data_IF_593126860534
#
_entry.id   IF_593126860534
#
_cell.length_a   1.000
_cell.length_b   1.000
_cell.length_c   1.000
_cell.angle_alpha   90.00
_cell.angle_beta   90.00
_cell.angle_gamma   90.00
#
_symmetry.space_group_name_H-M   'P 1'
#
loop_
_entity.id
_entity.type
_entity.pdbx_description
1 polymer ?
#
# COMPACT_ATOMS: atom_id res chain seq x y z
N UNK A 1 -29.52 27.49 4.09
CA UNK A 1 -28.83 26.66 4.65
C UNK A 1 -30.18 25.35 4.72
N UNK A 2 -30.15 24.27 3.92
CA UNK A 2 -30.98 23.50 4.41
C UNK A 2 -30.50 23.29 6.20
N UNK A 3 -31.88 22.82 6.43
CA UNK A 3 -31.44 23.09 8.00
C UNK A 3 -30.49 21.76 8.88
N UNK A 4 -30.23 20.94 8.18
CA UNK A 4 -28.86 19.51 8.42
C UNK A 4 -28.10 20.01 8.13
N UNK A 5 -27.23 19.61 9.47
CA UNK A 5 -25.76 19.77 9.50
C UNK A 5 -25.00 18.74 8.34
N UNK A 6 -23.66 18.60 8.53
CA UNK A 6 -22.96 17.88 7.57
C UNK A 6 -22.29 16.56 8.50
N UNK A 7 -22.39 16.64 9.83
CA UNK A 7 -22.57 15.86 10.59
C UNK A 7 -23.70 14.57 10.48
N UNK A 8 -24.75 15.29 10.43
CA UNK A 8 -26.34 14.62 10.04
C UNK A 8 -26.61 13.87 8.94
N UNK A 9 -25.85 14.35 8.03
CA UNK A 9 -25.96 13.90 6.52
C UNK A 9 -25.41 12.88 6.63
N UNK A 10 -23.61 12.90 7.38
CA UNK A 10 -22.78 11.82 6.80
C UNK A 10 -23.13 10.77 7.80
N UNK A 11 -23.74 10.97 8.91
CA UNK A 11 -24.16 9.93 10.18
C UNK A 11 -25.38 9.23 9.21
N UNK A 12 -26.43 9.38 8.12
CA UNK A 12 -27.20 8.96 7.04
C UNK A 12 -26.14 7.97 6.89
N UNK A 13 -25.31 8.22 6.09
CA UNK A 13 -24.68 7.30 5.57
C UNK A 13 -24.04 6.59 6.34
N UNK A 14 -23.34 6.89 7.31
CA UNK A 14 -22.73 6.06 7.66
C UNK A 14 -23.24 4.40 8.80
N UNK A 15 -24.84 4.96 8.82
CA UNK A 15 -25.67 4.49 9.69
C UNK A 15 -26.28 3.15 8.44
N UNK A 16 -26.56 3.59 7.27
CA UNK A 16 -26.97 3.12 6.32
C UNK A 16 -26.81 1.52 5.74
N UNK A 17 -27.42 0.82 6.51
CA UNK A 17 -26.91 -0.66 6.63
C UNK A 17 -26.94 -1.64 4.76
N UNK A 18 -27.97 -0.38 4.10
CA UNK A 18 -27.75 -1.41 2.74
C UNK A 18 -26.89 -0.67 1.69
N UNK A 19 -25.74 0.35 2.26
CA UNK A 19 -24.72 0.69 1.67
C UNK A 19 -23.49 -0.50 1.55
N UNK A 20 -22.72 -0.44 1.09
CA UNK A 20 -21.87 -1.70 0.92
C UNK A 20 -20.24 -1.14 1.72
N UNK A 21 -19.56 -1.40 2.04
CA UNK A 21 -18.04 -0.47 2.59
C UNK A 21 -17.51 -0.30 0.81
N UNK A 22 -17.92 -1.21 -0.24
CA UNK A 22 -17.41 -0.37 -1.22
C UNK A 22 -18.01 1.43 -1.54
N UNK A 23 -19.49 1.64 -1.16
CA UNK A 23 -19.97 2.34 -1.75
C UNK A 23 -19.66 3.80 -0.62
N UNK A 24 -19.51 3.24 0.46
CA UNK A 24 -19.74 4.06 1.37
C UNK A 24 -18.70 5.48 1.09
N UNK A 25 -17.37 5.19 0.89
CA UNK A 25 -16.49 5.99 0.40
C UNK A 25 -16.85 7.10 -0.53
N UNK A 26 -17.20 6.91 -1.54
CA UNK A 26 -17.86 7.75 -2.70
C UNK A 26 -19.09 8.48 -2.03
N UNK A 27 -20.30 7.84 -1.73
CA UNK A 27 -21.31 8.36 -1.06
C UNK A 27 -20.54 9.45 0.24
N UNK A 28 -20.20 9.30 1.13
CA UNK A 28 -19.55 10.45 1.99
C UNK A 28 -18.65 11.88 1.00
N UNK A 29 -17.91 11.37 0.31
CA UNK A 29 -17.66 12.58 -0.43
C UNK A 29 -18.69 12.75 -1.11
N UNK A 30 -19.92 12.55 -1.89
CA UNK A 30 -20.50 12.96 -2.27
C UNK A 30 -21.30 14.28 -1.78
N UNK A 31 -22.03 13.87 -0.32
CA UNK A 31 -22.28 14.30 0.99
C UNK A 31 -21.63 15.31 1.03
N UNK A 32 -20.53 14.90 1.20
CA UNK A 32 -19.64 16.49 1.84
C UNK A 32 -19.41 17.43 0.51
N UNK A 33 -19.35 16.63 -0.59
CA UNK A 33 -18.84 17.91 -1.89
C UNK A 33 -20.75 19.04 -1.89
N UNK A 34 -21.26 18.18 -1.66
CA UNK A 34 -22.46 19.01 -2.14
C UNK A 34 -22.91 20.02 -0.61
N UNK A 35 -22.58 19.65 0.48
CA UNK A 35 -22.76 20.57 1.30
C UNK A 35 -21.51 21.66 1.76
N UNK A 36 -20.45 21.10 1.07
CA UNK A 36 -19.17 22.92 0.73
C UNK A 36 -19.39 23.49 -0.27
N UNK A 37 -19.84 22.84 -1.54
CA UNK A 37 -20.11 23.78 -2.55
C UNK A 37 -21.39 24.64 -2.30
N UNK A 38 -22.26 24.26 -1.08
CA UNK A 38 -23.88 25.27 -0.90
C UNK A 38 -23.53 25.93 0.23
N UNK A 39 -22.29 25.66 1.07
CA UNK A 39 -21.62 26.60 2.18
C UNK A 39 -20.66 27.60 1.09
N UNK A 40 -19.72 27.01 0.09
CA UNK A 40 -19.26 27.98 -0.79
C UNK A 40 -19.97 29.45 -1.28
N UNK A 41 -20.79 28.59 -1.84
CA UNK A 41 -21.59 29.77 -2.75
C UNK A 41 -22.52 30.57 -1.44
N UNK A 42 -23.11 30.20 -0.74
CA UNK A 42 -23.02 31.25 0.80
C UNK A 42 -22.12 32.03 1.16
N UNK A 43 -21.23 31.79 1.45
CA UNK A 43 -20.30 32.27 1.65
C UNK A 43 -18.90 33.32 1.39
N UNK A 44 -18.85 32.92 0.20
CA UNK A 44 -18.43 33.46 -1.13
C UNK A 44 -18.63 34.00 -1.68
N UNK A 45 -20.15 33.66 -2.71
CA UNK A 45 -20.74 34.14 -3.61
C UNK A 45 -20.04 34.89 -4.85
N UNK A 46 -18.80 34.48 -4.90
CA UNK A 46 -18.13 34.68 -6.56
C UNK A 46 -17.42 33.48 -6.64
N UNK A 47 -17.56 33.01 -7.95
CA UNK A 47 -16.93 32.40 -8.75
C UNK A 47 -15.59 32.63 -9.16
N UNK A 48 -15.07 33.56 -9.26
CA UNK A 48 -13.91 33.74 -9.79
C UNK A 48 -12.64 34.52 -9.17
N UNK A 49 -11.42 33.71 -9.13
CA UNK A 49 -10.53 33.79 -8.92
C UNK A 49 -10.53 33.13 -7.21
N UNK A 50 -11.13 32.06 -7.02
CA UNK A 50 -11.36 31.07 -5.63
C UNK A 50 -11.75 30.00 -6.07
N UNK A 51 -11.12 29.34 -5.78
CA UNK A 51 -11.61 27.72 -5.87
C UNK A 51 -10.90 26.86 -4.46
N UNK A 52 -12.15 26.20 -3.88
CA UNK A 52 -12.41 25.03 -3.05
C UNK A 52 -11.93 23.76 -3.35
N UNK A 53 -10.59 22.77 -2.79
CA UNK A 53 -9.99 21.86 -3.72
C UNK A 53 -9.98 21.08 -2.74
N UNK A 54 -10.56 19.66 -3.19
CA UNK A 54 -10.24 18.36 -2.28
C UNK A 54 -9.11 17.54 -2.12
N UNK A 55 -8.23 17.72 -1.35
CA UNK A 55 -7.19 16.77 -1.21
C UNK A 55 -7.21 15.81 -0.80
N UNK A 56 -5.63 14.64 -0.99
CA UNK A 56 -5.61 13.20 -0.29
C UNK A 56 -7.02 12.23 -0.43
N UNK A 57 -7.56 11.15 0.45
CA UNK A 57 -8.52 10.44 -0.19
C UNK A 57 -9.79 11.22 0.08
N UNK A 58 -9.45 12.40 0.61
CA UNK A 58 -11.20 12.87 -0.16
C UNK A 58 -10.86 13.62 -1.64
N UNK A 59 -9.71 14.07 -1.81
CA UNK A 59 -9.87 14.05 -3.54
C UNK A 59 -10.31 13.20 -4.37
N UNK A 60 -9.76 11.94 -4.23
CA UNK A 60 -9.83 10.72 -4.80
C UNK A 60 -11.53 10.14 -4.62
N UNK A 61 -12.11 10.83 -3.98
CA UNK A 61 -13.74 10.73 -3.34
C UNK A 61 -13.57 9.15 -2.76
N UNK A 62 -12.54 8.90 -1.46
CA UNK A 62 -12.87 7.67 -0.77
C UNK A 62 -12.34 8.16 0.95
N UNK A 63 -13.42 8.83 1.12
CA UNK A 63 -13.43 9.11 2.63
C UNK A 63 -14.00 8.17 3.58
N UNK A 64 -13.38 7.76 4.34
CA UNK A 64 -13.67 6.67 5.36
C UNK A 64 -14.26 7.11 5.91
N UNK A 65 -15.76 6.96 6.82
CA UNK A 65 -16.23 7.30 8.43
C UNK A 65 -15.88 8.56 8.94
N UNK A 66 -14.57 8.26 9.48
CA UNK A 66 -14.12 8.99 10.58
C UNK A 66 -12.30 9.84 9.65
N UNK A 67 -12.27 9.49 8.53
CA UNK A 67 -11.71 10.53 7.87
C UNK A 67 -11.47 11.96 8.12
N UNK A 68 -10.20 12.40 8.31
CA UNK A 68 -10.13 14.28 8.72
C UNK A 68 -10.45 14.55 6.76
N UNK A 69 -10.81 16.05 7.06
CA UNK A 69 -11.36 16.45 5.38
C UNK A 69 -10.08 17.29 4.79
N UNK A 70 -9.38 16.95 3.79
CA UNK A 70 -8.33 17.86 3.39
C UNK A 70 -8.57 19.03 1.97
N UNK A 71 -8.77 19.88 2.43
CA UNK A 71 -8.98 21.16 1.59
C UNK A 71 -8.07 21.94 1.53
N UNK A 72 -7.91 22.44 0.28
CA UNK A 72 -7.52 24.00 -0.27
C UNK A 72 -8.07 24.84 -0.33
N UNK A 73 -7.93 26.50 -0.16
CA UNK A 73 -8.71 27.09 -1.00
C UNK A 73 -7.50 28.03 -1.35
N UNK A 74 -8.10 27.45 -3.00
CA UNK A 74 -6.67 28.35 -3.84
C UNK A 74 -7.38 29.85 -4.13
N UNK A 75 -6.37 30.95 -4.43
CA UNK A 75 -6.54 32.24 -5.16
C UNK A 75 -5.58 32.53 -5.79
N UNK A 76 -6.54 33.87 -6.49
CA UNK A 76 -5.73 34.75 -7.64
C UNK A 76 -5.15 36.13 -6.68
N UNK A 77 -4.72 35.72 -5.58
CA UNK A 77 -4.09 36.88 -4.66
C UNK A 77 -4.65 38.05 -4.39
N UNK A 78 -6.01 37.42 -3.75
CA UNK A 78 -6.76 38.10 -3.15
C UNK A 78 -6.36 38.94 -1.30
N UNK A 79 -6.73 39.81 -1.02
CA UNK A 79 -6.41 40.88 -0.24
C UNK A 79 -7.71 40.08 0.76
N UNK A 80 -9.12 39.77 0.52
CA UNK A 80 -9.72 39.12 1.46
C UNK A 80 -9.97 37.45 1.80
N UNK A 81 -8.70 37.06 1.33
CA UNK A 81 -8.95 35.50 1.31
C UNK A 81 -9.19 35.08 2.70
N UNK A 82 -8.18 35.53 4.00
CA UNK A 82 -8.20 34.87 5.30
C UNK A 82 -9.31 35.05 5.67
N UNK A 83 -10.31 36.25 5.07
CA UNK A 83 -11.58 36.52 5.68
C UNK A 83 -12.89 35.50 5.29
N UNK A 84 -12.24 35.13 3.86
CA UNK A 84 -13.53 34.18 3.19
C UNK A 84 -12.92 32.44 3.47
N UNK A 85 -11.76 32.28 3.65
CA UNK A 85 -11.12 31.18 4.74
C UNK A 85 -11.89 30.70 5.72
N UNK A 86 -11.95 31.74 6.99
CA UNK A 86 -12.67 31.93 8.10
C UNK A 86 -14.16 31.51 7.75
N UNK A 87 -14.87 31.89 6.67
CA UNK A 87 -16.08 31.56 6.71
C UNK A 87 -16.64 30.30 6.25
N UNK A 88 -15.24 29.72 5.87
CA UNK A 88 -15.91 28.21 5.01
C UNK A 88 -14.72 27.12 6.54
N UNK A 89 -14.01 27.73 7.05
CA UNK A 89 -13.64 26.60 7.88
C UNK A 89 -14.17 26.70 9.34
N UNK A 90 -14.29 28.01 9.97
CA UNK A 90 -15.45 27.86 11.29
C UNK A 90 -16.50 27.04 11.21
N UNK A 91 -17.66 27.16 10.15
CA UNK A 91 -18.62 26.14 10.56
C UNK A 91 -18.22 24.68 10.52
N UNK A 92 -17.30 23.91 10.19
CA UNK A 92 -16.59 23.01 9.78
C UNK A 92 -16.19 22.32 11.53
N UNK A 93 -15.35 23.32 11.92
CA UNK A 93 -14.60 23.34 13.22
C UNK A 93 -15.75 23.58 14.21
N UNK A 94 -17.00 23.95 13.89
CA UNK A 94 -18.07 23.98 14.85
C UNK A 94 -18.70 23.03 14.91
N UNK A 95 -19.12 22.39 14.23
CA UNK A 95 -19.19 21.25 13.65
C UNK A 95 -18.61 19.94 14.25
N UNK A 96 -17.63 19.71 14.67
CA UNK A 96 -16.06 18.89 15.16
C UNK A 96 -15.48 18.39 14.66
N UNK A 97 -15.40 19.01 12.86
CA UNK A 97 -14.71 17.99 11.89
C UNK A 97 -12.95 18.51 12.54
N UNK A 98 -12.47 17.81 11.69
CA UNK A 98 -10.80 17.61 11.94
C UNK A 98 -10.27 17.92 10.30
N UNK A 99 -9.71 19.39 10.41
CA UNK A 99 -9.83 19.40 8.80
C UNK A 99 -8.27 19.87 8.84
N UNK A 100 -7.22 19.13 7.39
CA UNK A 100 -6.50 19.43 6.95
C UNK A 100 -6.64 20.40 5.81
N UNK A 101 -6.05 21.91 6.30
CA UNK A 101 -6.84 22.73 5.41
C UNK A 101 -5.45 24.21 5.18
N UNK A 102 -5.30 24.21 4.22
CA UNK A 102 -4.29 25.42 3.56
C UNK A 102 -5.30 26.29 2.37
N UNK A 103 -4.40 28.08 2.75
CA UNK A 103 -5.09 28.68 1.83
C UNK A 103 -3.49 29.49 0.87
N UNK A 104 -3.38 29.18 -0.46
CA UNK A 104 -2.40 29.47 -0.81
C UNK A 104 -2.97 30.34 -1.88
N UNK A 105 -2.41 31.45 -2.74
CA UNK A 105 -1.94 31.25 -4.35
C UNK A 105 -1.60 30.17 -4.75
N UNK A 106 -1.77 29.76 -6.64
CA UNK A 106 -1.32 29.17 -7.33
C UNK A 106 0.32 28.84 -7.00
N UNK A 107 0.84 30.46 -7.31
CA UNK A 107 2.10 30.07 -7.23
C UNK A 107 2.54 29.74 -5.68
N UNK A 108 2.26 30.22 -4.52
CA UNK A 108 2.61 29.87 -3.09
C UNK A 108 2.01 28.43 -3.03
N UNK A 109 1.75 27.75 -3.60
CA UNK A 109 1.23 26.03 -3.39
C UNK A 109 2.55 25.56 -4.39
N UNK A 110 2.37 26.16 -6.17
CA UNK A 110 3.48 25.48 -6.64
C UNK A 110 4.95 25.39 -6.13
N UNK A 111 5.34 26.38 -5.18
CA UNK A 111 6.76 26.69 -4.43
C UNK A 111 7.00 25.68 -3.51
N UNK A 112 6.27 25.79 -2.62
CA UNK A 112 6.02 24.65 -1.66
C UNK A 112 6.05 22.69 -1.74
N UNK A 113 5.36 22.72 -3.21
CA UNK A 113 5.53 21.53 -3.40
C UNK A 113 6.81 21.53 -4.08
N UNK A 114 6.69 21.93 -5.09
CA UNK A 114 8.61 22.45 -5.30
C UNK A 114 9.73 21.52 -4.49
N UNK A 115 9.47 21.84 -2.63
CA UNK A 115 10.42 21.09 -1.65
C UNK A 115 9.51 20.15 -0.98
N UNK A 116 8.21 20.38 -1.00
CA UNK A 116 7.65 19.26 0.27
C UNK A 116 7.31 18.42 -0.80
N UNK A 117 7.23 17.11 -0.24
CA UNK A 117 6.82 15.85 -0.89
C UNK A 117 5.46 15.51 -0.80
N UNK A 118 4.80 15.59 0.30
CA UNK A 118 3.68 15.60 0.67
C UNK A 118 2.52 16.57 0.23
N UNK A 119 3.01 17.75 -0.13
CA UNK A 119 2.24 19.00 -0.69
C UNK A 119 2.26 18.48 -2.11
N UNK A 120 3.35 18.35 -2.86
CA UNK A 120 3.16 17.80 -4.29
C UNK A 120 2.85 16.34 -4.66
N UNK A 121 2.48 15.30 -3.33
CA UNK A 121 1.64 13.99 -4.11
C UNK A 121 0.26 14.12 -3.71
N UNK A 122 -0.06 15.04 -2.29
CA UNK A 122 -1.34 15.44 -2.46
C UNK A 122 -2.15 15.85 -3.29
N UNK A 123 -1.16 16.95 -4.16
CA UNK A 123 -1.77 17.60 -5.27
C UNK A 123 -2.21 16.78 -6.85
N UNK A 124 -1.48 15.36 -6.95
CA UNK A 124 -1.51 14.34 -7.64
C UNK A 124 -3.13 14.13 -7.56
N UNK A 125 -3.66 13.91 -6.80
CA UNK A 125 -5.08 13.82 -6.33
C UNK A 125 -6.17 14.78 -5.73
N UNK A 126 -5.77 16.11 -6.46
CA UNK A 126 -6.48 17.22 -6.41
C UNK A 126 -7.61 16.91 -7.05
N UNK A 127 -8.58 17.68 -6.74
CA UNK A 127 -10.18 17.70 -6.98
C UNK A 127 -11.08 18.90 -6.56
N UNK A 128 -12.02 19.69 -7.82
CA UNK A 128 -12.55 20.71 -7.32
C UNK A 128 -13.48 20.25 -6.90
N UNK A 129 -14.27 21.09 -5.62
CA UNK A 129 -15.37 21.31 -5.19
C UNK A 129 -15.98 21.89 -5.42
N UNK A 130 -15.70 23.30 -5.26
CA UNK A 130 -16.35 24.66 -6.11
C UNK A 130 -15.40 25.58 -6.51
N UNK A 131 -16.02 26.61 -6.78
CA UNK A 131 -14.96 28.24 -7.33
C UNK A 131 -14.68 27.89 -8.88
N UNK A 132 -13.30 28.49 -8.84
CA UNK A 132 -12.89 28.35 -10.05
C UNK A 132 -12.50 27.13 -10.53
N UNK A 133 -12.38 26.87 -11.45
CA UNK A 133 -12.02 25.56 -12.17
C UNK A 133 -10.73 25.96 -12.84
N UNK A 134 -10.45 26.86 -13.30
CA UNK A 134 -9.29 27.61 -14.11
C UNK A 134 -7.98 27.66 -13.44
N UNK A 135 -8.34 28.03 -11.65
CA UNK A 135 -6.97 27.96 -10.77
C UNK A 135 -6.74 26.62 -10.55
N UNK A 136 -7.85 25.69 -10.50
CA UNK A 136 -7.19 24.40 -10.22
C UNK A 136 -6.32 23.59 -11.19
N UNK A 137 -6.84 23.84 -12.50
CA UNK A 137 -6.70 23.53 -13.89
C UNK A 137 -5.23 23.80 -14.26
N UNK A 138 -4.59 24.65 -13.82
CA UNK A 138 -3.49 25.59 -13.88
C UNK A 138 -2.33 24.78 -12.56
N UNK A 139 -3.01 24.89 -11.67
CA UNK A 139 -2.44 24.32 -10.76
C UNK A 139 -2.03 22.83 -10.75
N UNK A 140 -2.60 21.76 -11.13
CA UNK A 140 -2.26 20.86 -11.47
C UNK A 140 -1.28 20.16 -12.86
N UNK A 141 -1.56 21.11 -13.27
CA UNK A 141 -0.86 20.37 -14.71
C UNK A 141 0.29 21.36 -14.12
N UNK A 142 0.68 22.25 -13.73
CA UNK A 142 2.00 22.74 -13.52
C UNK A 142 2.58 22.07 -12.26
N UNK A 143 2.33 21.17 -11.26
CA UNK A 143 2.55 20.04 -10.14
C UNK A 143 2.85 19.22 -11.10
N UNK A 144 2.15 18.82 -11.83
CA UNK A 144 2.68 17.08 -12.56
C UNK A 144 3.95 17.37 -13.43
N UNK A 145 3.95 18.24 -14.24
CA UNK A 145 5.15 19.03 -15.07
C UNK A 145 6.20 19.00 -13.79
N UNK A 146 6.46 19.51 -12.70
CA UNK A 146 6.90 19.62 -11.60
C UNK A 146 7.40 18.23 -11.10
N UNK A 147 6.34 17.32 -11.14
CA UNK A 147 6.28 15.90 -10.54
C UNK A 147 7.47 15.16 -11.21
N UNK A 148 6.92 15.38 -12.90
CA UNK A 148 7.92 14.87 -13.93
C UNK A 148 9.01 15.13 -13.96
N UNK A 149 9.12 16.20 -13.85
CA UNK A 149 10.77 16.73 -14.25
C UNK A 149 11.62 16.64 -13.06
N UNK A 150 11.23 16.60 -11.66
CA UNK A 150 12.28 16.31 -10.34
C UNK A 150 11.94 15.14 -10.39
N UNK A 151 12.01 13.33 -11.42
CA UNK A 151 11.34 12.52 -10.76
C UNK A 151 12.29 11.81 -9.77
N UNK A 152 13.51 11.70 -10.70
CA UNK A 152 14.39 10.91 -9.63
C UNK A 152 14.68 11.42 -8.54
N UNK A 153 14.75 12.10 -8.05
CA UNK A 153 15.29 12.91 -6.49
C UNK A 153 13.85 12.65 -5.94
N UNK A 154 12.64 12.86 -5.95
CA UNK A 154 11.40 12.51 -5.75
C UNK A 154 11.38 11.31 -5.73
N UNK A 155 11.28 10.23 -6.72
CA UNK A 155 11.20 8.70 -6.34
C UNK A 155 12.32 8.09 -5.82
N UNK A 156 13.67 8.78 -5.24
CA UNK A 156 14.28 8.60 -4.37
C UNK A 156 13.70 8.61 -2.82
N UNK A 157 12.97 10.08 -2.63
CA UNK A 157 12.64 10.34 -1.49
C UNK A 157 11.36 9.69 -1.17
N UNK A 158 10.63 9.14 -2.36
CA UNK A 158 9.23 8.56 -2.14
C UNK A 158 9.62 7.01 -1.41
N UNK A 159 10.56 6.68 -1.99
CA UNK A 159 11.00 4.84 -1.49
C UNK A 159 11.85 4.80 -0.45
N UNK A 160 12.68 6.27 0.02
CA UNK A 160 12.90 6.46 1.53
C UNK A 160 11.51 6.21 2.66
N UNK A 161 10.64 7.15 2.23
CA UNK A 161 9.43 7.00 3.03
C UNK A 161 8.81 6.13 2.62
N UNK A 162 8.48 5.31 2.25
CA UNK A 162 7.99 3.87 2.20
C UNK A 162 8.96 3.12 2.80
N UNK A 163 10.04 2.92 2.90
CA UNK A 163 10.70 2.06 4.11
C UNK A 163 10.26 2.95 5.16
N UNK A 164 10.51 4.11 5.50
CA UNK A 164 10.64 4.15 7.04
C UNK A 164 9.47 4.11 7.18
N UNK A 165 8.00 4.26 6.53
CA UNK A 165 6.90 3.73 7.59
C UNK A 165 6.63 2.08 7.30
N UNK A 166 7.36 1.82 6.77
CA UNK A 166 7.71 -0.20 6.82
C UNK A 166 8.05 -0.57 8.21
N UNK A 167 9.23 0.20 8.41
CA UNK A 167 9.71 -0.01 9.05
C UNK A 167 8.84 0.63 10.67
N UNK A 168 8.03 1.35 11.11
CA UNK A 168 7.45 1.68 12.45
C UNK A 168 6.27 1.15 12.23
N UNK A 169 5.11 0.74 10.99
CA UNK A 169 3.74 0.04 11.07
C UNK A 169 4.05 -1.24 10.88
N UNK A 170 5.12 -1.66 10.22
CA UNK A 170 5.47 -3.27 10.18
C UNK A 170 4.40 -3.90 8.72
N UNK A 171 4.64 -4.86 8.54
CA UNK A 171 4.41 -5.80 7.87
C UNK A 171 2.08 -5.97 7.98
N UNK A 172 1.67 -5.95 6.86
CA UNK A 172 0.08 -6.29 7.22
C UNK A 172 -0.25 -7.42 6.47
N UNK A 173 0.64 -8.02 6.13
CA UNK A 173 0.36 -9.63 5.66
C UNK A 173 0.86 -10.54 6.50
N UNK A 174 1.48 -10.26 8.21
CA UNK A 174 1.44 -10.82 8.83
C UNK A 174 1.76 -10.17 10.24
N UNK A 175 1.44 -9.35 10.49
CA UNK A 175 0.71 -8.89 11.99
C UNK A 175 -0.67 -9.40 12.32
N UNK A 176 -0.87 -9.67 13.35
CA UNK A 176 -2.25 -10.27 13.96
C UNK A 176 -3.04 -8.89 14.18
N UNK A 177 -2.78 -7.78 14.31
CA UNK A 177 -3.20 -6.38 13.93
C UNK A 177 -2.60 -5.49 13.14
N UNK A 178 -2.82 -5.66 12.11
CA UNK A 178 -1.97 -4.66 10.73
C UNK A 178 -2.50 -3.11 10.85
N UNK A 179 -1.72 -2.30 10.57
CA UNK A 179 -2.12 -1.22 10.08
C UNK A 179 -2.47 -1.21 8.71
N UNK A 180 -3.50 -1.13 8.14
CA UNK A 180 -4.40 -1.35 7.01
C UNK A 180 -3.55 0.01 5.81
N UNK A 181 -3.25 1.24 6.46
CA UNK A 181 -2.89 2.22 5.94
C UNK A 181 -1.22 2.48 5.51
N UNK A 182 -0.81 2.06 6.69
CA UNK A 182 0.64 2.58 6.44
C UNK A 182 1.71 1.30 7.19
N UNK A 183 1.08 0.19 6.95
CA UNK A 183 1.65 -1.27 6.79
C UNK A 183 2.38 -1.23 5.72
N UNK A 184 3.69 -2.26 5.41
CA UNK A 184 4.00 -2.73 3.86
C UNK A 184 2.95 -3.44 3.94
N UNK A 185 2.92 -3.29 2.21
CA UNK A 185 1.39 -3.96 1.85
C UNK A 185 0.10 -3.57 1.59
N UNK A 186 0.32 -2.22 2.70
CA UNK A 186 -0.66 -1.30 2.90
C UNK A 186 -1.55 -0.61 1.67
N UNK A 187 -2.84 0.51 2.16
CA UNK A 187 -3.29 1.11 1.42
C UNK A 187 -2.21 2.49 0.83
N UNK A 188 -1.14 3.09 1.92
CA UNK A 188 -0.12 3.71 1.69
C UNK A 188 1.18 3.18 0.40
N UNK A 189 0.49 2.08 0.48
CA UNK A 189 1.90 1.43 -0.60
C UNK A 189 1.52 1.34 -2.01
N UNK A 190 -0.12 1.53 -2.42
CA UNK A 190 -0.45 1.16 -3.58
C UNK A 190 -0.58 2.54 -4.02
N UNK A 191 -0.70 3.94 -3.18
CA UNK A 191 -0.73 5.45 -3.64
C UNK A 191 0.77 5.73 -3.71
N UNK A 192 1.90 5.08 -3.42
CA UNK A 192 3.30 4.97 -3.65
C UNK A 192 3.58 4.62 -5.13
N UNK A 193 3.11 3.36 -5.35
CA UNK A 193 2.98 3.28 -7.00
C UNK A 193 2.21 4.10 -8.00
N UNK A 194 1.47 4.66 -7.03
CA UNK A 194 0.77 5.41 -8.28
C UNK A 194 1.25 6.75 -8.69
N UNK A 195 1.80 6.95 -7.53
CA UNK A 195 2.58 8.31 -7.57
C UNK A 195 3.97 8.29 -8.63
N UNK A 196 4.61 6.68 -8.11
CA UNK A 196 5.41 6.09 -9.30
C UNK A 196 5.02 6.48 -10.64
N UNK A 197 4.52 5.75 -10.60
CA UNK A 197 3.75 5.72 -12.42
C UNK A 197 3.46 7.15 -13.10
N UNK A 198 2.87 8.19 -12.12
CA UNK A 198 3.03 9.73 -12.90
C UNK A 198 4.34 10.57 -12.92
N UNK A 199 5.57 9.79 -12.31
CA UNK A 199 6.39 10.28 -12.47
C UNK A 199 7.08 9.37 -14.21
N UNK A 200 6.85 8.76 -14.11
CA UNK A 200 6.91 7.84 -15.73
C UNK A 200 7.51 6.22 -15.29
N UNK A 201 7.40 5.89 -14.25
CA UNK A 201 7.59 4.47 -13.84
C UNK A 201 6.77 3.63 -14.39
N UNK A 202 7.54 2.66 -15.34
CA UNK A 202 6.32 1.39 -15.71
C UNK A 202 5.86 0.24 -14.85
N UNK A 203 4.46 0.32 -14.70
CA UNK A 203 4.09 -0.98 -14.04
C UNK A 203 2.71 -1.80 -15.33
N UNK A 204 2.80 -3.03 -15.28
CA UNK A 204 1.94 -3.60 -16.24
C UNK A 204 1.03 -3.41 -15.83
N UNK A 205 0.05 -3.16 -17.00
CA UNK A 205 -1.63 -3.60 -16.79
C UNK A 205 -1.77 -4.76 -15.72
N UNK A 206 -1.80 -5.61 -16.14
CA UNK A 206 -2.05 -6.33 -15.49
C UNK A 206 -1.52 -6.46 -13.81
N UNK A 207 -0.27 -5.44 -13.14
CA UNK A 207 -0.14 -5.50 -11.80
C UNK A 207 -0.91 -4.53 -11.31
N UNK A 208 -1.85 -3.54 -12.47
CA UNK A 208 -2.38 -2.56 -11.90
C UNK A 208 -3.99 -3.29 -11.15
N UNK A 209 -4.48 -4.24 -12.70
CA UNK A 209 -5.58 -5.16 -11.92
C UNK A 209 -5.43 -5.83 -10.35
N UNK A 210 -4.34 -6.35 -10.83
CA UNK A 210 -3.94 -6.94 -9.18
C UNK A 210 -3.83 -6.16 -8.08
N UNK A 211 -3.63 -4.70 -8.31
CA UNK A 211 -3.01 -3.72 -7.12
C UNK A 211 -4.85 -3.65 -6.83
N UNK A 212 -5.61 -3.13 -8.03
CA UNK A 212 -6.96 -2.41 -7.49
C UNK A 212 -7.68 -3.32 -6.83
N UNK A 213 -7.67 -4.45 -7.10
CA UNK A 213 -8.36 -5.80 -6.78
C UNK A 213 -7.83 -6.02 -4.81
N UNK A 214 -6.53 -5.84 -4.60
CA UNK A 214 -5.84 -5.83 -3.38
C UNK A 214 -6.27 -4.49 -2.23
N UNK A 215 -6.26 -3.58 -3.16
CA UNK A 215 -6.54 -2.05 -2.67
C UNK A 215 -7.72 -2.10 -2.44
N UNK A 216 -8.88 -2.51 -3.06
CA UNK A 216 -10.29 -2.65 -2.70
C UNK A 216 -10.49 -3.84 -1.32
N UNK A 217 -9.70 -4.71 -1.39
CA UNK A 217 -9.82 -5.69 0.03
C UNK A 217 -9.46 -4.84 1.16
N UNK A 218 -8.33 -3.77 1.33
CA UNK A 218 -7.57 -3.08 2.21
C UNK A 218 -8.47 -2.06 2.39
N UNK A 219 -9.20 -1.28 1.82
CA UNK A 219 -10.19 0.04 1.41
C UNK A 219 -11.59 -0.68 2.54
N UNK A 220 -12.05 -1.79 2.04
CA UNK A 220 -13.53 -2.41 2.46
C UNK A 220 -13.12 -2.12 3.91
N UNK A 221 -11.92 -3.05 4.43
CA UNK A 221 -11.69 -3.63 5.80
C UNK A 221 -11.33 -2.27 6.44
N UNK A 222 -11.15 -1.51 6.37
CA UNK A 222 -10.50 -0.11 6.85
C UNK A 222 -11.72 0.91 6.72
N UNK A 223 -12.60 0.87 5.82
CA UNK A 223 -14.18 1.38 6.00
C UNK A 223 -15.20 1.22 7.15
N UNK A 224 -15.16 -0.49 6.99
CA UNK A 224 -15.77 -1.08 8.04
C UNK A 224 -15.35 -1.06 9.71
N UNK A 225 -14.03 -0.76 9.72
CA UNK A 225 -13.03 -0.59 10.78
C UNK A 225 -13.62 0.57 11.28
N UNK A 226 -13.54 1.90 10.85
CA UNK A 226 -13.67 2.84 10.61
C UNK A 226 -15.31 3.05 10.95
N UNK A 227 -15.97 2.56 10.41
CA UNK A 227 -17.41 2.72 10.69
C UNK A 227 -17.90 2.00 11.87
N UNK A 228 -17.72 0.86 12.45
CA UNK A 228 -17.87 0.45 13.56
C UNK A 228 -17.19 0.90 14.62
N UNK A 229 -16.19 1.42 14.52
CA UNK A 229 -15.52 1.63 15.61
C UNK A 229 -15.65 3.26 16.29
N UNK A 230 -16.17 3.99 15.00
CA UNK A 230 -16.27 5.27 15.55
C UNK A 230 -14.70 6.38 15.41
N UNK A 231 -14.04 5.81 15.35
CA UNK A 231 -12.22 6.05 15.20
C UNK A 231 -11.93 6.10 14.09
N UNK A 232 -10.78 7.23 13.55
CA UNK A 232 -9.64 7.13 12.83
C UNK A 232 -8.59 6.54 12.80
N UNK A 233 -8.97 5.03 13.88
CA UNK A 233 -7.41 4.16 13.50
C UNK A 233 -7.52 3.45 12.55
N UNK A 234 -6.57 3.12 11.91
CA UNK A 234 -6.19 2.19 10.35
C UNK A 234 -5.66 1.17 11.60
N UNK A 235 -5.12 0.40 12.13
CA UNK A 235 -4.80 -0.61 13.19
C UNK A 235 -5.94 -1.44 13.05
N UNK A 236 -6.49 -2.82 12.30
CA UNK A 236 -7.36 -3.79 12.31
C UNK A 236 -6.51 -4.57 14.14
N UNK A 237 -7.61 -4.01 15.29
CA UNK A 237 -7.30 -4.42 16.49
C UNK A 237 -8.35 -6.24 16.75
N UNK A 238 -7.55 -6.89 17.29
CA UNK A 238 -8.09 -8.35 17.41
C UNK A 238 -9.50 -8.39 18.10
N UNK A 239 -9.96 -7.27 18.58
CA UNK A 239 -11.07 -7.14 19.03
C UNK A 239 -11.99 -6.25 18.25
N UNK A 240 -11.71 -5.75 16.84
CA UNK A 240 -12.67 -5.47 15.97
C UNK A 240 -12.83 -6.02 14.60
N UNK A 241 -11.78 -6.99 14.84
CA UNK A 241 -11.68 -7.84 13.51
C UNK A 241 -13.04 -9.17 13.05
N UNK A 242 -13.78 -9.42 13.83
CA UNK A 242 -14.73 -10.13 13.98
C UNK A 242 -16.27 -9.34 13.81
N UNK A 243 -16.23 -8.54 14.41
CA UNK A 243 -17.30 -7.24 13.97
C UNK A 243 -17.23 -6.63 12.33
N UNK A 244 -15.91 -6.29 12.19
CA UNK A 244 -15.50 -6.07 10.48
C UNK A 244 -15.85 -7.66 9.78
N UNK A 245 -15.34 -8.33 9.66
CA UNK A 245 -15.38 -9.99 9.20
C UNK A 245 -17.29 -10.04 9.25
N UNK A 246 -18.16 -9.76 10.09
CA UNK A 246 -19.28 -10.09 9.78
C UNK A 246 -19.97 -8.86 8.92
N UNK A 247 -19.37 -7.76 9.31
CA UNK A 247 -20.03 -6.50 8.51
C UNK A 247 -19.60 -6.75 6.58
N UNK A 248 -18.69 -7.23 6.49
CA UNK A 248 -17.95 -7.54 4.69
C UNK A 248 -18.73 -8.93 4.88
N UNK A 249 -19.47 -9.63 5.61
CA UNK A 249 -19.98 -10.97 4.90
C UNK A 249 -18.90 -12.00 5.18
N UNK A 250 -17.62 -11.65 5.47
CA UNK A 250 -17.13 -12.74 5.87
C UNK A 250 -17.99 -13.92 7.19
N UNK A 251 -17.76 -14.89 7.07
CA UNK A 251 -17.83 -15.86 7.99
C UNK A 251 -17.74 -15.80 9.59
N UNK A 252 -15.60 -15.41 9.08
CA UNK A 252 -15.44 -15.41 10.91
C UNK A 252 -14.13 -14.24 10.53
N UNK A 253 -13.55 -13.93 11.67
CA UNK A 253 -12.66 -13.33 11.03
C UNK A 253 -11.06 -13.88 10.45
N UNK A 254 -10.85 -14.89 10.69
CA UNK A 254 -10.12 -15.91 10.34
C UNK A 254 -9.99 -15.94 8.65
N UNK A 255 -11.28 -15.78 8.14
CA UNK A 255 -11.42 -15.62 6.69
C UNK A 255 -11.45 -14.05 5.96
N UNK A 256 -11.37 -13.13 7.24
CA UNK A 256 -11.29 -11.93 6.45
C UNK A 256 -9.88 -11.62 6.54
N UNK A 257 -8.70 -12.17 8.02
CA UNK A 257 -7.57 -12.06 7.57
C UNK A 257 -7.01 -12.88 6.53
N UNK A 258 -6.96 -14.09 6.34
CA UNK A 258 -6.69 -14.52 5.28
C UNK A 258 -6.48 -13.59 3.82
N UNK A 259 -7.75 -12.81 3.66
CA UNK A 259 -8.42 -12.21 2.19
C UNK A 259 -7.16 -10.96 2.65
N UNK A 260 -7.63 -10.02 3.52
CA UNK A 260 -6.22 -8.74 4.18
C UNK A 260 -4.87 -9.45 3.74
N UNK A 261 -4.45 -10.23 4.23
CA UNK A 261 -3.01 -10.94 4.03
C UNK A 261 -2.36 -11.25 2.73
N UNK A 262 -3.25 -12.02 1.91
CA UNK A 262 -3.54 -11.97 0.23
C UNK A 262 -3.55 -10.98 -0.37
N UNK A 263 -4.26 -9.93 0.18
CA UNK A 263 -4.00 -8.62 -0.88
C UNK A 263 -2.63 -8.36 -0.40
N UNK A 264 -2.26 -7.71 0.90
CA UNK A 264 -1.64 -7.14 1.19
C UNK A 264 0.27 -7.91 1.22
N UNK A 265 0.34 -9.42 0.52
CA UNK A 265 1.21 -9.90 0.02
C UNK A 265 1.38 -9.70 -1.52
N UNK A 266 0.37 -8.66 -2.46
CA UNK A 266 0.56 -8.48 -3.86
C UNK A 266 0.70 -7.59 -3.39
N UNK A 267 0.42 -6.54 -2.95
CA UNK A 267 1.14 -4.98 -2.65
C UNK A 267 2.20 -5.05 -2.77
N UNK A 268 2.54 -5.81 -1.58
CA UNK A 268 4.05 -5.76 -1.08
C UNK A 268 5.03 -6.12 -1.68
N UNK A 269 4.53 -7.37 -2.40
CA UNK A 269 5.36 -7.71 -3.74
C UNK A 269 5.71 -7.18 -4.69
N UNK A 270 4.66 -6.25 -5.45
CA UNK A 270 4.55 -5.23 -6.47
C UNK A 270 4.82 -4.15 -5.75
N UNK A 271 5.09 -3.31 -4.94
CA UNK A 271 6.23 -2.27 -4.41
C UNK A 271 6.76 -2.45 -4.18
N UNK A 272 7.42 -3.83 -3.74
CA UNK A 272 9.60 -3.78 -3.39
C UNK A 272 9.48 -4.01 -4.99
N UNK A 273 8.91 -4.83 -6.11
CA UNK A 273 9.55 -5.02 -7.31
C UNK A 273 9.70 -3.32 -7.78
N UNK A 274 8.75 -2.40 -7.99
CA UNK A 274 8.72 -1.23 -8.05
C UNK A 274 9.99 0.15 -7.65
N UNK A 275 9.60 -0.53 -6.57
CA UNK A 275 11.22 0.03 -5.94
C UNK A 275 12.39 -0.30 -5.93
N UNK A 276 12.87 -1.46 -6.35
CA UNK A 276 13.76 -1.94 -6.79
C UNK A 276 14.50 -1.86 -8.10
N UNK A 277 13.36 -1.83 -9.16
CA UNK A 277 13.61 -1.53 -10.35
C UNK A 277 14.04 0.02 -10.43
N UNK A 278 13.84 0.87 -9.39
CA UNK A 278 14.16 2.35 -9.25
C UNK A 278 15.68 2.55 -8.94
N UNK A 279 15.54 1.74 -7.83
CA UNK A 279 17.26 1.29 -7.28
C UNK A 279 18.29 1.36 -8.03
N UNK A 280 17.49 0.03 -9.08
CA UNK A 280 18.86 0.13 -10.35
C UNK A 280 19.02 1.04 -11.28
N UNK A 281 18.56 1.72 -11.63
CA UNK A 281 17.96 2.89 -12.80
C UNK A 281 19.13 4.04 -11.80
N UNK A 282 19.51 3.42 -10.35
CA UNK A 282 20.57 5.02 -9.39
C UNK A 282 21.64 4.31 -9.34
N UNK A 283 22.05 2.97 -9.56
CA UNK A 283 22.94 2.48 -8.81
C UNK A 283 23.71 1.83 -9.98
N UNK A 284 25.11 1.69 -10.30
CA UNK A 284 26.25 0.45 -10.71
C UNK A 284 25.95 -1.04 -11.01
N UNK A 285 25.57 -1.41 -11.65
CA UNK A 285 25.50 -3.06 -11.92
C UNK A 285 26.40 -3.83 -10.94
N UNK A 286 26.04 -4.75 -9.96
CA UNK A 286 26.81 -5.63 -9.48
C UNK A 286 27.46 -6.48 -9.66
N UNK A 287 28.46 -6.96 -10.71
CA UNK A 287 28.66 -8.43 -10.81
C UNK A 287 28.61 -9.37 -10.25
N UNK A 288 27.75 -9.83 -9.53
CA UNK A 288 27.97 -11.01 -8.62
C UNK A 288 27.94 -12.44 -9.78
N UNK A 289 28.81 -13.13 -9.56
CA UNK A 289 29.59 -14.65 -10.96
C UNK A 289 28.54 -15.46 -9.55
N UNK A 290 27.81 -16.14 -10.45
CA UNK A 290 27.16 -17.61 -9.98
C UNK A 290 27.66 -18.55 -10.40
N UNK A 291 28.36 -19.55 -9.92
CA UNK A 291 28.81 -21.28 -10.31
C UNK A 291 27.96 -21.88 -9.92
N UNK A 292 26.78 -21.42 -10.28
CA UNK A 292 25.57 -23.19 -10.22
C UNK A 292 25.04 -23.14 -11.77
N UNK A 293 25.09 -24.22 -12.63
CA UNK A 293 24.72 -24.42 -13.57
C UNK A 293 23.12 -23.82 -13.72
N UNK A 294 22.60 -23.40 -14.78
CA UNK A 294 21.89 -22.82 -14.72
C UNK A 294 20.67 -21.46 -14.65
N UNK A 295 21.59 -21.39 -14.11
CA UNK A 295 21.51 -19.57 -12.54
C UNK A 295 22.41 -18.71 -13.42
N UNK A 296 21.59 -17.63 -13.44
CA UNK A 296 22.73 -16.32 -14.16
C UNK A 296 22.29 -14.87 -13.45
N UNK A 297 22.88 -13.99 -13.55
CA UNK A 297 22.26 -12.60 -13.15
C UNK A 297 22.38 -11.71 -14.33
N UNK A 298 21.06 -11.18 -14.27
CA UNK A 298 20.98 -10.09 -15.20
C UNK A 298 20.10 -8.83 -14.56
N UNK A 299 21.23 -8.25 -14.63
CA UNK A 299 20.62 -6.54 -13.89
C UNK A 299 21.33 -7.24 -12.08
N UNK A 300 19.93 -6.97 -11.45
CA UNK A 300 20.24 -7.37 -10.15
C UNK A 300 19.25 -8.16 -9.60
N UNK A 301 18.59 -9.16 -10.57
CA UNK A 301 18.06 -10.19 -10.19
C UNK A 301 19.02 -11.72 -10.78
N UNK A 302 18.44 -12.80 -9.74
CA UNK A 302 18.49 -14.32 -10.32
C UNK A 302 17.82 -14.50 -11.28
N UNK A 303 18.17 -14.96 -12.64
CA UNK A 303 17.47 -15.25 -13.82
C UNK A 303 18.09 -17.04 -14.32
N UNK A 304 17.01 -17.46 -14.07
CA UNK A 304 16.66 -19.31 -14.40
C UNK A 304 16.88 -19.95 -16.09
N UNK A 305 17.74 -19.89 -16.69
CA UNK A 305 18.32 -20.30 -17.63
C UNK A 305 18.02 -22.25 -17.86
N UNK A 306 17.84 -22.76 -16.47
CA UNK A 306 17.75 -24.23 -16.58
C UNK A 306 16.31 -24.81 -16.86
N UNK A 307 16.11 -25.88 -17.25
CA UNK A 307 14.94 -26.62 -17.06
C UNK A 307 14.61 -27.20 -15.48
N UNK A 308 13.37 -26.80 -14.99
CA UNK A 308 13.31 -27.39 -14.02
C UNK A 308 12.55 -28.94 -13.71
N UNK A 309 11.82 -29.04 -14.78
CA UNK A 309 10.94 -30.36 -15.60
C UNK A 309 12.79 -31.24 -15.40
N UNK A 310 13.78 -30.98 -15.67
CA UNK A 310 15.33 -32.05 -15.92
C UNK A 310 15.98 -31.70 -14.60
N UNK A 311 16.01 -30.90 -13.99
CA UNK A 311 16.63 -30.58 -12.77
C UNK A 311 15.82 -29.81 -11.29
N UNK A 312 15.15 -31.08 -10.65
CA UNK A 312 14.63 -30.87 -9.36
C UNK A 312 14.93 -30.24 -8.01
N UNK A 313 16.34 -29.70 -8.60
CA UNK A 313 17.38 -29.43 -7.27
C UNK A 313 17.27 -27.64 -7.71
N UNK A 314 17.36 -26.70 -9.10
CA UNK A 314 17.06 -26.36 -9.36
C UNK A 314 16.60 -24.93 -8.93
N UNK A 315 15.31 -24.76 -8.25
CA UNK A 315 14.61 -24.19 -6.87
C UNK A 315 15.52 -23.61 -5.83
N UNK A 316 15.57 -24.63 -5.23
CA UNK A 316 16.32 -24.61 -3.74
C UNK A 316 17.77 -23.99 -4.20
N UNK A 317 18.60 -24.35 -5.12
CA UNK A 317 19.87 -24.21 -5.68
C UNK A 317 19.66 -22.44 -5.86
N UNK A 318 18.57 -21.93 -6.41
CA UNK A 318 18.57 -20.63 -6.95
C UNK A 318 17.86 -19.98 -5.66
N UNK A 319 16.88 -20.57 -4.70
CA UNK A 319 16.81 -19.99 -3.41
C UNK A 319 17.87 -19.79 -2.46
N UNK A 320 18.67 -20.42 -2.18
CA UNK A 320 19.90 -20.46 -1.55
C UNK A 320 20.85 -18.95 -2.34
N UNK A 321 21.05 -18.80 -3.76
CA UNK A 321 22.23 -18.61 -4.39
C UNK A 321 21.48 -16.64 -4.25
N UNK A 322 19.73 -16.39 -4.20
CA UNK A 322 19.12 -15.59 -3.44
C UNK A 322 19.56 -15.21 -2.80
N UNK A 323 19.10 -16.05 -1.47
CA UNK A 323 19.61 -15.31 0.21
C UNK A 323 21.20 -15.05 -0.03
N UNK A 324 22.39 -15.35 -0.49
CA UNK A 324 23.63 -15.62 -0.36
C UNK A 324 23.93 -14.19 -1.26
N UNK A 325 23.25 -13.92 -2.22
CA UNK A 325 23.71 -12.70 -3.01
C UNK A 325 22.79 -11.45 -2.45
N UNK A 326 21.45 -11.52 -1.95
CA UNK A 326 20.54 -10.95 -1.54
C UNK A 326 19.90 -10.43 -2.74
N UNK A 327 20.24 -11.04 -3.44
CA UNK A 327 19.66 -10.34 -4.65
C UNK A 327 18.22 -11.46 -5.16
N UNK A 328 17.28 -10.61 -5.57
CA UNK A 328 15.97 -11.53 -5.33
C UNK A 328 15.99 -12.41 -6.60
N UNK A 329 15.35 -13.63 -6.55
CA UNK A 329 14.38 -14.05 -8.11
C UNK A 329 13.65 -13.32 -9.01
N UNK A 330 14.31 -13.80 -10.44
CA UNK A 330 13.43 -12.66 -11.50
C UNK A 330 12.30 -13.39 -11.34
N UNK A 331 10.95 -12.52 -11.49
CA UNK A 331 9.38 -12.79 -11.84
C UNK A 331 9.23 -13.75 -12.60
N UNK A 332 9.93 -13.23 -14.01
CA UNK A 332 9.89 -14.83 -14.87
C UNK A 332 10.05 -16.27 -14.79
N UNK A 333 11.17 -16.45 -13.94
CA UNK A 333 12.29 -17.11 -13.20
C UNK A 333 11.18 -17.94 -12.30
N UNK A 334 10.38 -17.27 -11.31
CA UNK A 334 9.49 -17.87 -10.83
C UNK A 334 8.10 -18.22 -10.65
N UNK A 335 7.72 -17.30 -12.22
CA UNK A 335 6.50 -18.40 -12.65
C UNK A 335 6.86 -19.81 -13.30
N UNK A 336 8.23 -19.69 -14.02
CA UNK A 336 8.96 -20.84 -15.00
C UNK A 336 8.88 -21.98 -13.78
N UNK A 337 9.25 -21.52 -12.61
CA UNK A 337 9.11 -22.42 -11.36
C UNK A 337 7.85 -22.96 -11.14
N UNK A 338 7.09 -22.41 -10.77
CA UNK A 338 5.65 -22.35 -10.91
C UNK A 338 4.99 -23.09 -11.79
N UNK A 339 5.29 -23.51 -13.37
CA UNK A 339 4.73 -24.07 -13.95
C UNK A 339 5.21 -25.19 -13.89
N UNK A 340 6.33 -25.29 -14.23
CA UNK A 340 7.73 -26.40 -14.50
C UNK A 340 8.65 -27.24 -13.68
N UNK A 341 8.11 -26.65 -12.28
CA UNK A 341 9.23 -27.51 -11.39
C UNK A 341 8.35 -28.88 -11.15
N UNK A 342 9.22 -29.85 -10.55
CA UNK A 342 8.10 -31.57 -10.57
C UNK A 342 8.78 -31.47 -8.97
N UNK A 343 7.84 -32.79 -8.53
CA UNK A 343 7.86 -32.81 -6.94
C UNK A 343 9.33 -34.00 -6.73
N UNK A 344 9.80 -33.46 -5.90
CA UNK A 344 10.94 -34.47 -5.15
C UNK A 344 10.22 -35.64 -4.46
N UNK A 345 11.18 -36.47 -4.55
CA UNK A 345 11.13 -37.53 -4.10
C UNK A 345 10.61 -38.10 -2.69
N UNK A 346 9.87 -38.93 -2.37
CA UNK A 346 9.96 -39.14 -1.07
C UNK A 346 10.50 -40.39 -0.59
N UNK A 347 11.72 -40.56 -0.04
CA UNK A 347 12.49 -39.13 1.02
C UNK A 347 13.20 -38.59 0.49
N UNK A 348 12.93 -36.93 0.11
CA UNK A 348 14.14 -36.29 -0.44
C UNK A 348 15.49 -36.97 -0.87
N UNK A 349 16.02 -36.63 -1.58
CA UNK A 349 17.44 -36.62 -2.12
C UNK A 349 18.38 -35.74 -0.56
N UNK A 350 19.82 -36.31 -0.96
CA UNK A 350 20.94 -35.70 0.43
C UNK A 350 20.91 -34.41 -0.43
N UNK A 351 21.05 -33.82 -1.19
CA UNK A 351 21.59 -32.65 -1.73
C UNK A 351 19.93 -31.72 -1.68
N UNK A 352 19.43 -32.00 -1.81
CA UNK A 352 17.83 -31.35 -1.59
C UNK A 352 17.73 -30.93 0.06
N UNK A 353 17.83 -31.72 0.78
CA UNK A 353 18.41 -31.57 2.20
C UNK A 353 19.32 -30.47 2.68
N UNK A 354 19.99 -30.88 1.75
CA UNK A 354 21.34 -30.12 2.27
C UNK A 354 21.28 -28.57 2.05
N UNK A 355 20.64 -27.97 0.89
CA UNK A 355 20.09 -27.43 0.25
C UNK A 355 19.08 -26.74 1.09
N UNK A 356 18.30 -26.98 1.72
CA UNK A 356 17.06 -26.50 2.23
C UNK A 356 17.31 -26.28 3.40
N UNK A 357 18.11 -26.71 4.14
CA UNK A 357 19.38 -26.65 5.28
C UNK A 357 20.15 -25.07 5.38
N UNK A 358 20.45 -25.35 4.27
CA UNK A 358 22.04 -24.15 3.93
C UNK A 358 20.56 -22.74 3.84
N UNK A 359 19.17 -22.99 3.13
CA UNK A 359 18.80 -21.55 2.74
C UNK A 359 17.81 -21.44 4.02
N UNK A 360 17.69 -22.81 4.97
CA UNK A 360 17.00 -21.74 6.55
C UNK A 360 18.45 -21.31 7.19
N UNK A 361 19.64 -21.80 7.14
CA UNK A 361 20.62 -21.05 8.03
C UNK A 361 20.78 -19.42 7.43
N UNK A 362 20.41 -19.53 6.14
CA UNK A 362 20.13 -17.87 5.83
C UNK A 362 19.84 -17.22 6.75
N UNK A 363 19.07 -17.70 7.66
CA UNK A 363 18.57 -16.66 8.62
C UNK A 363 17.28 -15.71 8.50
N UNK A 364 16.91 -14.57 8.31
CA UNK A 364 16.49 -13.18 8.41
C UNK A 364 16.79 -12.69 6.37
N UNK A 365 17.71 -13.31 5.67
CA UNK A 365 18.01 -12.99 4.71
C UNK A 365 17.30 -14.58 3.67
N UNK A 366 16.62 -15.57 4.31
CA UNK A 366 16.25 -16.24 3.58
C UNK A 366 14.28 -16.00 3.55
N UNK A 367 14.17 -15.49 4.64
CA UNK A 367 12.36 -14.82 4.25
C UNK A 367 11.66 -14.16 3.16
N UNK A 368 12.59 -13.12 2.77
CA UNK A 368 11.97 -12.50 1.22
C UNK A 368 12.20 -13.33 0.24
N UNK A 369 13.30 -14.50 -0.10
CA UNK A 369 13.23 -15.61 -0.43
C UNK A 369 12.17 -16.15 -0.85
N UNK A 370 11.80 -16.87 0.27
CA UNK A 370 10.67 -17.95 1.02
C UNK A 370 9.21 -17.28 0.40
N UNK A 371 9.46 -15.96 0.89
CA UNK A 371 8.01 -15.15 0.78
C UNK A 371 7.70 -15.14 -0.88
N UNK A 372 8.62 -14.81 -1.69
CA UNK A 372 8.92 -14.83 -3.30
C UNK A 372 8.50 -16.32 -3.78
N UNK A 373 9.29 -16.97 -3.22
CA UNK A 373 8.23 -18.46 -3.57
C UNK A 373 7.08 -18.99 -3.68
N UNK A 374 6.89 -18.58 -2.10
CA UNK A 374 5.30 -18.67 -1.37
C UNK A 374 4.44 -17.92 -2.02
N UNK A 375 4.64 -16.69 -2.89
CA UNK A 375 3.70 -15.96 -3.50
C UNK A 375 3.32 -16.55 -5.01
N UNK A 376 4.53 -16.78 -5.66
CA UNK A 376 4.16 -17.67 -6.63
C UNK A 376 3.65 -19.14 -6.68
N UNK A 377 3.03 -19.78 -5.42
CA UNK A 377 3.05 -21.10 -5.29
C UNK A 377 4.05 -22.06 -5.62
N UNK A 378 5.33 -21.97 -5.59
CA UNK A 378 6.41 -22.35 -5.98
C UNK A 378 7.05 -23.63 -4.54
N UNK A 379 6.76 -22.46 -3.16
CA UNK A 379 7.17 -22.81 -1.47
C UNK A 379 6.05 -24.16 -1.39
N UNK A 380 4.82 -23.57 -1.58
CA UNK A 380 3.77 -24.83 -1.74
C UNK A 380 3.56 -26.29 -2.22
N UNK A 381 4.42 -25.94 -3.42
CA UNK A 381 4.43 -27.62 -3.85
C UNK A 381 5.89 -28.12 -3.66
N UNK A 382 6.66 -27.17 -3.22
CA UNK A 382 8.07 -27.65 -2.22
C UNK A 382 7.53 -28.50 -1.41
N UNK A 383 6.73 -27.77 -0.29
CA UNK A 383 6.49 -28.42 1.10
C UNK A 383 4.66 -28.34 1.20
N UNK A 384 4.06 -28.96 0.81
CA UNK A 384 2.50 -28.78 0.82
C UNK A 384 1.89 -28.87 2.01
N UNK A 385 2.54 -29.18 3.03
CA UNK A 385 2.40 -29.11 4.34
C UNK A 385 2.03 -27.48 4.89
N UNK A 386 3.14 -26.57 3.89
CA UNK A 386 2.82 -24.98 4.32
C UNK A 386 1.67 -24.55 4.37
N UNK A 387 0.86 -25.01 3.21
CA UNK A 387 -0.41 -24.78 2.61
C UNK A 387 -1.21 -24.15 4.40
N UNK A 388 -1.37 -25.11 4.89
CA UNK A 388 -2.41 -24.58 5.97
C UNK A 388 -1.81 -23.79 7.22
N UNK A 389 -0.58 -23.28 6.84
CA UNK A 389 -0.01 -22.79 7.59
C UNK A 389 -0.55 -21.18 7.26
N UNK A 390 -0.46 -20.91 5.78
CA UNK A 390 -0.19 -20.24 5.29
C UNK A 390 -1.28 -18.71 5.33
N UNK A 391 -0.45 -17.48 5.48
CA UNK A 391 -1.54 -16.27 6.35
C UNK A 391 -2.16 -16.85 7.46
N UNK A 392 -2.18 -18.33 8.43
CA UNK A 392 -2.85 -18.48 9.34
C UNK A 392 -2.82 -17.33 10.49
N UNK A 393 -3.67 -16.81 10.74
CA UNK A 393 -3.76 -15.93 12.12
C UNK A 393 -3.91 -16.89 13.26
N UNK A 394 -2.87 -16.09 14.44
CA UNK A 394 -3.37 -17.12 15.43
C UNK A 394 -3.81 -15.92 16.63
N UNK A 395 -4.72 -15.66 16.61
CA UNK A 395 -5.39 -15.10 17.67
C UNK A 395 -5.53 -14.85 18.74
N UNK A 396 -4.15 -14.73 19.43
CA UNK A 396 -3.96 -14.77 21.16
C UNK A 396 -2.68 -13.79 21.07
N UNK A 397 -3.01 -12.99 22.37
CA UNK A 397 -1.71 -12.00 23.08
C UNK A 397 -0.43 -12.28 22.64
N UNK A 398 0.11 -13.67 23.27
CA UNK A 398 1.70 -14.34 22.67
C UNK A 398 2.25 -14.42 21.44
N UNK A 399 1.10 -14.11 20.43
CA UNK A 399 1.37 -14.25 18.97
C UNK A 399 1.33 -13.04 18.73
N UNK A 400 2.42 -12.63 17.85
CA UNK A 400 3.01 -10.92 16.73
C UNK A 400 2.43 -11.24 15.41
N UNK A 401 2.79 -12.60 15.16
CA UNK A 401 2.81 -12.93 13.51
C UNK A 401 1.87 -14.35 13.19
N UNK A 402 1.70 -13.89 12.25
CA UNK A 402 1.18 -15.15 11.66
C UNK A 402 1.35 -16.39 11.58
N UNK A 403 1.12 -17.53 11.60
CA UNK A 403 1.64 -19.32 11.99
C UNK A 403 2.79 -18.95 10.74
N UNK A 404 2.65 -18.94 9.45
CA UNK A 404 3.47 -18.87 8.69
C UNK A 404 4.89 -18.30 8.94
N UNK A 405 4.82 -17.11 8.73
CA UNK A 405 5.67 -15.93 9.11
C UNK A 405 6.42 -15.88 10.55
N UNK A 406 5.81 -16.61 11.79
CA UNK A 406 6.10 -16.99 13.09
C UNK A 406 7.35 -18.26 12.57
N UNK A 407 6.91 -19.43 12.11
CA UNK A 407 7.98 -20.43 11.71
C UNK A 407 9.41 -20.07 11.07
N UNK A 408 9.40 -19.09 10.01
CA UNK A 408 10.21 -18.62 9.41
C UNK A 408 11.22 -17.55 10.60
N UNK A 409 10.06 -16.67 11.26
CA UNK A 409 11.16 -15.92 12.37
C UNK A 409 11.77 -17.14 13.32
N UNK A 410 11.34 -17.93 13.47
CA UNK A 410 11.75 -19.44 14.53
C UNK A 410 13.02 -19.52 14.25
N UNK A 411 13.05 -20.16 12.83
CA UNK A 411 13.91 -20.36 12.21
C UNK A 411 15.16 -19.44 12.25
N UNK A 412 14.87 -18.19 11.42
CA UNK A 412 15.79 -16.99 11.13
C UNK A 412 16.17 -17.05 12.68
N UNK A 413 15.87 -17.07 13.89
CA UNK A 413 16.90 -16.86 14.96
C UNK A 413 17.37 -17.78 15.69
N UNK A 414 17.02 -19.35 15.30
CA UNK A 414 17.63 -21.16 15.72
C UNK A 414 19.01 -20.64 14.79
N UNK A 415 18.76 -19.94 13.59
CA UNK A 415 20.06 -19.88 12.40
C UNK A 415 20.96 -18.92 13.15
N UNK A 416 21.21 -18.43 14.02
CA UNK A 416 21.95 -17.38 14.82
C UNK A 416 22.51 -18.14 15.72
N UNK A 417 22.33 -19.46 16.17
CA UNK A 417 22.99 -20.49 17.24
C UNK A 417 23.90 -21.47 16.62
N UNK A 418 23.27 -21.63 15.00
CA UNK A 418 24.31 -23.07 14.65
C UNK A 418 25.54 -22.80 14.53
N UNK A 419 26.62 -21.35 14.90
CA UNK A 419 27.41 -21.70 15.19
C UNK A 419 28.29 -21.88 16.45
N UNK A 420 27.36 -21.92 17.84
CA UNK A 420 27.42 -21.91 19.13
C UNK A 420 27.67 -23.29 20.05
N UNK A 421 27.39 -24.47 18.89
CA UNK A 421 26.94 -25.85 18.87
C UNK A 421 27.92 -26.57 18.35
#
# INVERSE_FOLDING_TARGET
MTETSLVELREKIISNRALSAREIPKALSDVTDQFLAELYVTEIQNKDGVALVALGGYGRSELAPSSDLDLMLIHQDRDDIDSLADRLWYPLWDEGFKLGHSVRSVEQTLRLASTDLETATSLLNGRLVAGDSTLLQELLARNEEQWVAHGLDRLDELARNVRRRHLISGEVAFLLEPDLKEGRGGLRDVHAIDWAVRAGVEVPVHDHERLTEAYQVLLEARVELHRLSGKRGDVLLLEEQDSVAAALGDHDADILMGRVAAAARTVAYLSDETWRHLDRELTEEVSIEIEVAGLTVVGDEIVVLGDPSTDPLLVLHAAVQAMYSGLPLARESLRLFADRQVDLPDPWPQGARDLFIELLKGGHRAIPVIEALDYFEVWTHLLPEWTPNRSRPQRNVYHRFTVDRHLLETVAEAARLTHRV
#
